data_IF_154640344328
#
_entry.id   IF_154640344328
#
_cell.length_a   1.000
_cell.length_b   1.000
_cell.length_c   1.000
_cell.angle_alpha   90.00
_cell.angle_beta   90.00
_cell.angle_gamma   90.00
#
_symmetry.space_group_name_H-M   'P 1'
#
loop_
_entity.id
_entity.type
_entity.pdbx_description
1 polymer ?
#
# COMPACT_ATOMS: atom_id res chain seq x y z
N UNK A 1 -23.39 28.03 64.49
CA UNK A 1 -24.29 27.46 63.81
C UNK A 1 -24.46 27.53 62.00
N UNK A 2 -24.25 26.55 61.32
CA UNK A 2 -24.79 26.35 59.92
C UNK A 2 -22.85 26.53 58.93
N UNK A 3 -22.62 26.13 57.73
CA UNK A 3 -23.01 24.61 57.59
C UNK A 3 -22.50 24.64 56.31
N UNK A 4 -21.64 22.98 56.15
CA UNK A 4 -20.58 22.33 54.85
C UNK A 4 -21.30 22.24 53.90
N UNK A 5 -20.30 22.73 52.69
CA UNK A 5 -20.05 22.24 51.87
C UNK A 5 -18.70 21.55 51.16
N UNK A 6 -17.82 20.77 50.95
CA UNK A 6 -16.85 20.35 49.72
C UNK A 6 -17.46 20.92 48.20
N UNK A 7 -16.45 20.75 47.67
CA UNK A 7 -16.38 19.70 46.21
C UNK A 7 -14.69 19.70 45.55
N UNK A 8 -14.53 19.14 45.45
CA UNK A 8 -13.53 18.18 44.68
C UNK A 8 -13.44 18.73 43.44
N UNK A 9 -12.33 17.84 42.48
CA UNK A 9 -12.27 17.93 41.19
C UNK A 9 -11.03 18.52 40.24
N UNK A 10 -9.78 18.34 40.37
CA UNK A 10 -9.40 17.44 39.46
C UNK A 10 -8.43 17.74 38.53
N UNK A 11 -6.97 17.51 38.21
CA UNK A 11 -5.87 17.59 37.26
C UNK A 11 -6.57 16.85 35.98
N UNK A 12 -6.68 17.63 34.65
CA UNK A 12 -6.56 16.84 33.78
C UNK A 12 -5.50 17.50 32.85
N UNK A 13 -4.61 17.00 32.89
CA UNK A 13 -2.72 16.48 32.04
C UNK A 13 -3.96 16.54 30.53
N UNK A 14 -3.78 17.71 29.34
CA UNK A 14 -3.91 17.21 28.14
C UNK A 14 -2.69 16.80 27.25
N UNK A 15 -2.92 15.72 27.56
CA UNK A 15 -1.20 14.95 26.20
C UNK A 15 -2.31 15.44 24.63
N UNK A 16 -1.64 16.34 24.08
CA UNK A 16 -1.86 16.58 22.94
C UNK A 16 -0.57 15.80 22.11
N UNK A 17 -0.40 14.57 22.13
CA UNK A 17 0.80 13.97 21.38
C UNK A 17 0.14 14.06 19.39
N UNK A 18 0.81 14.83 19.06
CA UNK A 18 0.12 14.92 17.90
C UNK A 18 0.30 13.63 17.14
N UNK A 19 -1.26 13.55 16.35
CA UNK A 19 -1.64 12.81 14.99
C UNK A 19 -1.41 13.11 14.25
N UNK A 20 -0.20 11.87 14.24
CA UNK A 20 0.22 11.70 12.81
C UNK A 20 -0.60 11.50 12.04
N UNK A 21 -1.24 12.53 10.94
CA UNK A 21 -2.20 12.93 9.61
C UNK A 21 -1.15 11.74 8.59
N UNK A 22 -1.80 10.71 8.37
CA UNK A 22 -0.90 9.34 7.66
C UNK A 22 -2.21 10.00 6.50
N UNK A 23 -1.80 10.66 5.27
CA UNK A 23 -2.31 11.18 3.93
C UNK A 23 -2.73 10.00 3.42
N UNK A 24 -3.55 8.68 3.41
CA UNK A 24 -4.33 7.88 2.38
C UNK A 24 -4.16 8.80 1.26
N UNK A 25 -3.35 8.42 0.81
CA UNK A 25 -3.19 8.73 -0.33
C UNK A 25 -4.13 7.87 -1.74
N UNK A 26 -5.15 8.66 -1.82
CA UNK A 26 -6.01 7.88 -2.40
C UNK A 26 -5.73 7.14 -3.89
N UNK A 27 -5.53 5.72 -4.54
CA UNK A 27 -6.00 5.16 -5.22
C UNK A 27 -6.29 5.46 -6.68
N UNK A 28 -6.22 5.73 -7.26
CA UNK A 28 -6.47 6.87 -8.86
C UNK A 28 -6.20 5.09 -9.31
N UNK A 29 -7.38 4.52 -8.84
CA UNK A 29 -8.07 3.63 -9.95
C UNK A 29 -7.52 2.93 -11.56
N UNK A 30 -7.13 2.09 -11.42
CA UNK A 30 -7.00 1.27 -13.25
C UNK A 30 -7.31 -0.51 -12.70
N UNK A 31 -8.51 -0.50 -13.53
CA UNK A 31 -9.02 -1.82 -13.43
C UNK A 31 -7.99 -3.24 -12.95
N UNK A 32 -8.14 -3.28 -12.03
CA UNK A 32 -6.83 -4.74 -11.72
C UNK A 32 -8.30 -5.89 -11.15
N UNK A 33 -8.34 -7.13 -12.02
CA UNK A 33 -9.23 -8.13 -11.29
C UNK A 33 -8.99 -8.46 -10.16
N UNK A 34 -10.23 -8.18 -9.29
CA UNK A 34 -10.25 -8.41 -7.90
C UNK A 34 -10.11 -9.66 -7.82
N UNK A 35 -8.45 -10.31 -7.20
CA UNK A 35 -7.84 -11.50 -6.88
C UNK A 35 -7.17 -10.36 -5.85
N UNK A 36 -7.80 -10.51 -4.36
CA UNK A 36 -8.13 -9.49 -3.25
C UNK A 36 -7.06 -9.44 -2.66
N UNK A 37 -5.19 -10.34 -2.79
CA UNK A 37 -4.00 -10.17 -2.29
C UNK A 37 -3.04 -9.40 -2.61
N UNK A 38 -2.94 -8.93 -3.88
CA UNK A 38 -1.99 -7.39 -3.67
C UNK A 38 -2.28 -6.22 -3.97
N UNK A 39 -1.92 -5.10 -3.57
CA UNK A 39 -2.40 -3.96 -3.67
C UNK A 39 -1.19 -3.24 -4.73
N UNK A 40 -1.38 -2.14 -5.24
CA UNK A 40 -0.50 -1.42 -6.16
C UNK A 40 -0.35 -0.41 -5.60
N UNK A 41 1.44 0.48 -5.20
CA UNK A 41 1.26 1.56 -4.64
C UNK A 41 2.18 2.05 -6.09
N UNK A 42 1.92 3.36 -6.36
CA UNK A 42 3.17 4.34 -6.73
C UNK A 42 3.85 5.32 -6.08
N UNK A 43 4.67 5.74 -5.75
CA UNK A 43 5.49 6.64 -5.03
C UNK A 43 6.58 7.37 -6.38
N UNK A 44 5.94 8.33 -6.46
CA UNK A 44 6.71 9.76 -7.44
C UNK A 44 7.62 10.48 -6.47
N UNK A 45 8.65 10.75 -6.93
CA UNK A 45 9.86 11.31 -6.82
C UNK A 45 10.10 12.52 -7.22
N UNK A 46 10.54 13.76 -7.73
CA UNK A 46 11.23 14.49 -8.07
C UNK A 46 11.96 14.18 -9.29
N UNK A 47 12.58 13.12 -9.32
CA UNK A 47 13.62 12.49 -10.10
C UNK A 47 13.31 10.77 -10.60
N UNK A 48 12.23 10.46 -10.07
CA UNK A 48 11.40 8.94 -10.70
C UNK A 48 9.79 8.69 -9.91
N UNK A 49 9.67 7.74 -10.97
CA UNK A 49 8.45 6.83 -10.57
C UNK A 49 8.28 5.45 -10.01
N UNK A 50 8.16 5.50 -9.30
CA UNK A 50 8.44 3.39 -8.70
C UNK A 50 7.11 2.61 -8.16
N UNK A 51 7.10 1.50 -8.66
CA UNK A 51 6.03 1.30 -8.23
C UNK A 51 6.29 0.13 -7.09
N UNK A 52 5.02 -0.73 -6.18
CA UNK A 52 5.54 -1.68 -5.44
C UNK A 52 4.23 -2.40 -5.16
N UNK A 53 4.09 -3.59 -5.34
CA UNK A 53 3.06 -4.84 -5.01
C UNK A 53 3.36 -4.64 -3.52
N UNK A 54 1.94 -4.74 -2.64
CA UNK A 54 1.85 -4.75 -0.92
C UNK A 54 0.95 -6.45 -1.28
N UNK A 55 2.00 -7.31 -0.10
CA UNK A 55 0.53 -8.07 -0.05
C UNK A 55 -0.08 -7.88 1.33
N UNK A 56 -2.04 -7.76 0.67
CA UNK A 56 -2.95 -7.60 1.60
C UNK A 56 -3.52 -8.71 2.98
N UNK A 57 -3.27 -9.60 2.28
CA UNK A 57 -3.66 -11.01 2.68
C UNK A 57 -3.01 -11.38 3.90
N UNK A 58 -2.96 -12.33 5.11
CA UNK A 58 -2.97 -12.72 6.28
C UNK A 58 -1.65 -14.03 5.97
N UNK A 59 -1.81 -14.62 4.91
CA UNK A 59 -0.65 -15.85 4.49
C UNK A 59 0.27 -14.96 3.78
N UNK A 60 1.48 -15.23 3.92
CA UNK A 60 2.48 -15.44 2.84
C UNK A 60 2.18 -15.87 1.36
N UNK A 61 2.68 -15.12 0.32
CA UNK A 61 2.55 -15.11 -0.87
C UNK A 61 3.47 -14.64 -1.61
N UNK A 62 3.57 -15.55 -2.68
CA UNK A 62 4.50 -15.01 -3.80
C UNK A 62 3.73 -14.78 -5.29
N UNK A 63 4.09 -13.54 -5.84
CA UNK A 63 3.19 -12.91 -6.95
C UNK A 63 3.28 -13.11 -8.65
N UNK A 64 2.70 -13.77 -9.08
CA UNK A 64 3.27 -13.24 -10.65
C UNK A 64 2.37 -12.40 -11.51
N UNK A 65 3.16 -11.44 -11.67
CA UNK A 65 2.75 -10.05 -12.39
C UNK A 65 3.44 -10.01 -13.74
N UNK A 66 2.10 -9.94 -14.87
CA UNK A 66 2.87 -9.97 -16.31
C UNK A 66 1.93 -8.65 -16.62
N UNK A 67 2.60 -7.38 -17.25
CA UNK A 67 2.36 -6.48 -17.92
C UNK A 67 2.89 -5.96 -19.15
N UNK A 68 1.87 -5.35 -20.27
CA UNK A 68 2.68 -3.99 -21.31
C UNK A 68 3.44 -3.26 -20.58
N UNK A 69 4.88 -3.52 -21.30
CA UNK A 69 5.34 -1.71 -21.31
C UNK A 69 6.10 -0.76 -21.93
N UNK A 70 5.76 0.13 -22.96
CA UNK A 70 6.29 0.58 -23.94
C UNK A 70 7.73 0.39 -24.48
N UNK A 71 7.95 -0.35 -25.59
CA UNK A 71 8.94 0.00 -26.43
C UNK A 71 8.77 1.09 -27.12
N UNK A 72 10.29 1.91 -27.27
CA UNK A 72 9.63 2.76 -28.45
C UNK A 72 9.44 2.01 -29.99
N UNK A 73 8.22 2.26 -30.51
CA UNK A 73 7.52 1.86 -31.69
C UNK A 73 7.17 0.53 -31.17
N UNK A 74 6.83 -0.43 -30.50
CA UNK A 74 5.97 -1.48 -29.77
C UNK A 74 5.80 -1.63 -28.31
N UNK A 75 4.98 -2.60 -27.98
CA UNK A 75 4.27 -3.17 -27.04
C UNK A 75 5.17 -4.56 -26.81
N UNK A 76 5.80 -4.51 -25.50
CA UNK A 76 6.35 -5.84 -24.89
C UNK A 76 5.77 -6.08 -23.72
N UNK A 77 5.88 -7.28 -23.56
CA UNK A 77 5.38 -7.97 -22.30
C UNK A 77 6.95 -8.55 -21.51
N UNK A 78 6.27 -7.97 -20.18
CA UNK A 78 7.29 -8.63 -19.12
C UNK A 78 6.34 -9.72 -18.21
N UNK A 79 7.31 -10.25 -17.50
CA UNK A 79 6.30 -10.71 -16.26
C UNK A 79 7.44 -10.16 -14.96
N UNK A 80 6.98 -10.18 -13.49
CA UNK A 80 7.77 -10.07 -12.21
C UNK A 80 7.01 -11.28 -11.77
N UNK A 81 8.22 -11.70 -10.69
CA UNK A 81 7.54 -12.90 -10.05
C UNK A 81 8.45 -11.95 -8.76
N UNK A 82 7.64 -11.94 -7.52
CA UNK A 82 7.95 -12.01 -6.16
C UNK A 82 8.44 -12.85 -5.28
N UNK A 83 9.53 -12.10 -4.40
CA UNK A 83 10.01 -13.36 -2.98
C UNK A 83 8.25 -13.61 -2.43
N UNK A 84 8.37 -14.59 -1.55
CA UNK A 84 7.12 -14.62 -0.51
C UNK A 84 6.94 -13.17 0.33
N UNK A 85 6.31 -12.48 0.02
CA UNK A 85 5.36 -11.43 0.84
C UNK A 85 4.70 -12.00 2.14
N UNK A 86 5.10 -11.35 3.30
CA UNK A 86 4.08 -11.23 4.29
C UNK A 86 2.89 -10.20 4.47
N UNK A 87 2.00 -10.38 5.25
CA UNK A 87 1.16 -9.71 5.16
C UNK A 87 1.68 -8.00 5.40
N UNK A 88 1.25 -6.90 4.38
CA UNK A 88 1.73 -5.63 4.51
C UNK A 88 3.69 -5.30 4.17
N UNK A 89 3.87 -6.46 3.86
CA UNK A 89 5.52 -6.31 2.82
C UNK A 89 5.11 -6.26 1.28
N UNK A 90 6.56 -4.80 0.85
CA UNK A 90 6.05 -4.24 -0.15
C UNK A 90 7.51 -4.33 -0.99
N UNK A 91 6.96 -5.08 -2.27
CA UNK A 91 8.18 -5.06 -2.99
C UNK A 91 8.29 -4.30 -3.93
N UNK A 92 9.65 -4.15 -4.27
CA UNK A 92 9.54 -2.99 -5.36
C UNK A 92 9.25 -3.51 -7.06
N UNK A 93 8.36 -3.17 -7.84
CA UNK A 93 8.51 -3.70 -8.62
C UNK A 93 9.16 -2.83 -9.89
N UNK A 94 10.52 -3.60 -10.00
CA UNK A 94 11.70 -2.25 -10.69
C UNK A 94 11.46 -2.49 -11.91
N UNK A 95 11.68 -1.49 -12.83
CA UNK A 95 11.35 -1.62 -13.88
C UNK A 95 10.24 -1.78 -15.06
N UNK A 96 8.97 -1.57 -13.75
CA UNK A 96 7.70 -1.51 -13.82
C UNK A 96 6.70 -0.07 -14.29
N UNK A 97 7.00 -0.41 -15.74
CA UNK A 97 6.19 0.68 -15.85
C UNK A 97 4.99 0.71 -17.04
N UNK A 98 3.47 0.15 -16.67
CA UNK A 98 2.59 -0.69 -17.19
C UNK A 98 2.00 0.70 -17.95
N UNK A 99 2.18 0.24 -18.74
CA UNK A 99 0.63 0.75 -20.16
C UNK A 99 -0.39 0.39 -19.52
N UNK A 100 -0.25 -1.47 -19.25
CA UNK A 100 -1.63 -1.85 -18.71
C UNK A 100 -1.74 -3.18 -18.34
N UNK A 101 -1.96 -3.74 -17.25
CA UNK A 101 -1.76 -4.64 -16.21
C UNK A 101 -2.37 -5.98 -17.02
N UNK A 102 -1.82 -7.16 -17.58
CA UNK A 102 -2.61 -8.30 -18.52
C UNK A 102 -2.96 -9.17 -17.63
N UNK A 103 -2.02 -9.86 -16.75
CA UNK A 103 -2.29 -10.62 -15.62
C UNK A 103 -2.05 -9.88 -13.79
N UNK A 104 -2.10 -10.89 -12.75
CA UNK A 104 -2.05 -10.80 -11.39
C UNK A 104 -2.03 -12.18 -11.59
N UNK A 105 -1.11 -13.28 -10.67
CA UNK A 105 -1.59 -14.56 -10.13
C UNK A 105 -0.98 -14.84 -8.61
N UNK A 106 -1.49 -15.74 -7.93
CA UNK A 106 -0.28 -15.63 -6.57
C UNK A 106 -0.42 -17.28 -6.36
N UNK A 107 0.78 -17.54 -5.44
CA UNK A 107 0.84 -18.70 -4.95
C UNK A 107 1.09 -18.87 -3.44
N UNK A 108 0.47 -19.34 -2.56
CA UNK A 108 0.83 -19.11 -1.15
C UNK A 108 2.25 -20.05 -0.97
N UNK A 109 2.93 -19.63 -0.36
CA UNK A 109 3.97 -20.13 0.44
C UNK A 109 4.17 -20.83 1.69
#
# INVERSE_FOLDING_TARGET
MRSSSLILFTTITLLLGTTAIYTIAQSQQGNLNDKECMKFHKKQTKDETQYYGENICDQPLKFYITAYYPIVKKTGQFTIETSCLKKGEQYLLQGFWPKELISEDYEEC
#
